data_IF_895270659894
#
_entry.id   IF_895270659894
#
_cell.length_a   1.000
_cell.length_b   1.000
_cell.length_c   1.000
_cell.angle_alpha   90.00
_cell.angle_beta   90.00
_cell.angle_gamma   90.00
#
_symmetry.space_group_name_H-M   'P 1'
#
loop_
_entity.id
_entity.type
_entity.pdbx_description
1 polymer ?
#
# COMPACT_ATOMS: atom_id res chain seq x y z
N UNK A 1 28.41 -77.28 60.14
CA UNK A 1 27.87 -76.23 59.72
C UNK A 1 29.07 -75.13 59.60
N UNK A 2 29.94 -74.17 58.99
CA UNK A 2 30.42 -73.18 58.88
C UNK A 2 30.22 -71.95 58.93
N UNK A 3 30.68 -71.42 59.66
CA UNK A 3 30.50 -69.72 60.26
C UNK A 3 31.07 -68.95 59.18
N UNK A 4 30.39 -68.26 58.22
CA UNK A 4 31.17 -66.96 57.59
C UNK A 4 32.01 -65.90 57.89
N UNK A 5 33.18 -65.92 57.90
CA UNK A 5 33.80 -64.31 58.63
C UNK A 5 33.46 -62.99 57.09
N UNK A 6 33.50 -62.06 57.77
CA UNK A 6 33.13 -61.03 56.81
C UNK A 6 34.11 -59.74 57.24
N UNK A 7 34.97 -59.68 56.22
CA UNK A 7 36.42 -58.83 56.17
C UNK A 7 35.74 -57.62 55.84
N UNK A 8 36.06 -56.33 56.60
CA UNK A 8 35.47 -55.13 56.13
C UNK A 8 36.61 -54.67 55.87
N UNK A 9 36.92 -54.10 54.16
CA UNK A 9 37.86 -53.19 53.65
C UNK A 9 37.63 -51.96 53.52
N UNK A 10 38.02 -51.12 54.55
CA UNK A 10 37.99 -49.30 54.02
C UNK A 10 38.43 -48.93 52.74
N UNK A 11 37.36 -48.25 51.55
CA UNK A 11 38.19 -47.78 50.77
C UNK A 11 37.75 -46.04 50.70
N UNK A 12 38.88 -45.63 51.12
CA UNK A 12 38.77 -43.89 51.27
C UNK A 12 38.90 -43.46 49.64
N UNK A 13 38.03 -43.18 49.28
CA UNK A 13 37.26 -42.15 48.25
C UNK A 13 38.01 -40.95 47.89
N UNK A 14 38.72 -40.73 47.44
CA UNK A 14 39.89 -38.90 46.65
C UNK A 14 38.42 -38.97 46.06
N UNK A 15 37.34 -37.91 46.30
CA UNK A 15 37.10 -36.71 45.60
C UNK A 15 37.66 -36.06 45.18
N UNK A 16 38.02 -35.93 43.70
CA UNK A 16 38.62 -34.22 42.82
C UNK A 16 37.63 -34.03 42.67
N UNK A 17 36.83 -32.71 43.04
CA UNK A 17 36.38 -31.55 42.30
C UNK A 17 36.98 -30.97 41.28
N UNK A 18 36.86 -31.20 39.92
CA UNK A 18 36.85 -30.61 38.89
C UNK A 18 36.22 -29.25 38.76
N UNK A 19 36.69 -27.77 38.60
CA UNK A 19 36.21 -26.49 38.67
C UNK A 19 36.12 -26.25 37.36
N UNK A 20 35.49 -27.00 36.76
CA UNK A 20 34.71 -26.75 35.20
C UNK A 20 34.35 -25.24 35.27
N UNK A 21 35.34 -24.06 34.52
CA UNK A 21 35.14 -22.76 34.96
C UNK A 21 34.73 -22.62 33.66
N UNK A 22 32.87 -22.44 33.36
CA UNK A 22 32.18 -22.18 31.80
C UNK A 22 33.02 -20.49 31.77
N UNK A 23 33.69 -20.82 30.97
CA UNK A 23 34.14 -19.59 30.08
C UNK A 23 32.83 -19.17 29.20
N UNK A 24 32.30 -18.40 29.34
CA UNK A 24 30.98 -18.20 28.72
C UNK A 24 32.05 -16.84 27.70
N UNK A 25 31.63 -17.13 26.56
CA UNK A 25 32.44 -16.54 26.06
C UNK A 25 31.28 -15.04 25.22
N UNK A 26 32.00 -14.28 26.11
CA UNK A 26 31.38 -12.67 26.22
C UNK A 26 31.49 -12.46 24.92
N UNK A 27 30.32 -12.42 23.77
CA UNK A 27 30.13 -11.83 22.81
C UNK A 27 29.98 -10.43 23.26
N UNK A 28 31.14 -9.96 22.71
CA UNK A 28 31.13 -8.19 22.84
C UNK A 28 29.31 -8.22 21.76
N UNK A 29 28.67 -7.49 22.49
CA UNK A 29 27.46 -6.82 21.96
C UNK A 29 27.99 -5.77 20.95
N UNK A 30 28.54 -6.47 19.53
CA UNK A 30 29.48 -5.12 18.59
C UNK A 30 27.83 -4.45 18.25
N UNK A 31 27.58 -3.01 18.89
CA UNK A 31 26.95 -2.09 18.94
C UNK A 31 26.39 -2.48 16.75
N UNK A 32 25.11 -2.79 17.09
CA UNK A 32 24.21 -2.75 15.85
C UNK A 32 24.39 -1.52 14.90
N UNK A 33 25.27 -1.37 13.33
CA UNK A 33 25.37 -0.26 13.03
C UNK A 33 23.63 0.17 12.84
N UNK A 34 23.99 1.28 12.84
CA UNK A 34 22.89 2.15 12.01
C UNK A 34 22.92 2.89 10.64
N UNK A 35 22.63 2.23 9.63
CA UNK A 35 22.92 2.57 8.24
C UNK A 35 22.50 4.01 7.97
N UNK A 36 20.88 4.12 8.56
CA UNK A 36 20.58 5.50 8.37
C UNK A 36 19.94 5.92 9.53
N UNK A 37 19.77 7.11 10.00
CA UNK A 37 19.08 8.00 11.07
C UNK A 37 18.46 9.09 10.85
N UNK A 38 17.37 8.72 11.17
CA UNK A 38 16.08 10.02 10.80
C UNK A 38 15.89 10.76 12.10
N UNK A 39 16.20 12.39 12.18
CA UNK A 39 16.09 12.80 13.47
C UNK A 39 15.34 14.01 13.67
N UNK A 40 14.38 14.16 14.41
CA UNK A 40 13.32 15.61 14.53
C UNK A 40 12.29 15.21 13.84
N UNK A 41 12.24 14.73 13.58
CA UNK A 41 10.53 14.34 12.20
C UNK A 41 9.42 13.97 13.53
N UNK A 42 8.45 14.70 12.88
CA UNK A 42 7.26 14.62 13.38
C UNK A 42 6.60 13.37 13.27
N UNK A 43 6.69 12.20 13.73
CA UNK A 43 6.28 10.79 13.20
C UNK A 43 4.50 10.58 13.46
N UNK A 44 4.05 10.05 12.30
CA UNK A 44 2.95 9.79 12.58
C UNK A 44 2.69 8.31 11.54
N UNK A 45 2.73 7.43 12.65
CA UNK A 45 2.33 5.99 12.49
C UNK A 45 1.38 5.21 13.19
N UNK A 46 -0.29 5.29 12.14
CA UNK A 46 -1.07 4.68 12.70
C UNK A 46 -1.28 3.10 12.96
N UNK A 47 -0.20 2.56 12.95
CA UNK A 47 -0.46 1.20 12.88
C UNK A 47 0.14 0.67 14.52
N UNK A 48 1.36 2.00 14.66
CA UNK A 48 1.81 1.33 16.02
C UNK A 48 1.57 2.75 17.12
N UNK A 49 0.15 3.70 16.51
CA UNK A 49 -0.64 4.26 17.31
C UNK A 49 0.65 6.03 17.51
N UNK A 50 1.33 5.96 16.78
CA UNK A 50 2.49 6.81 17.24
C UNK A 50 1.84 8.19 16.14
N UNK A 51 2.10 9.40 17.03
CA UNK A 51 2.16 10.54 16.37
C UNK A 51 2.66 11.52 17.39
N UNK A 52 3.85 11.14 17.20
CA UNK A 52 4.85 13.04 18.08
C UNK A 52 6.17 12.77 17.79
N UNK A 53 7.05 13.36 18.04
CA UNK A 53 8.87 13.73 17.42
C UNK A 53 9.09 13.06 17.80
N UNK A 54 10.10 12.05 16.75
CA UNK A 54 11.03 11.20 17.03
C UNK A 54 11.69 11.14 16.13
N UNK A 55 12.53 10.07 16.78
CA UNK A 55 13.97 9.31 15.52
C UNK A 55 13.50 7.92 15.19
N UNK A 56 13.65 7.99 14.02
CA UNK A 56 13.66 6.49 13.54
C UNK A 56 15.24 5.67 12.97
N UNK A 57 15.63 5.09 13.47
CA UNK A 57 17.20 4.19 12.82
C UNK A 57 16.59 3.10 12.03
N UNK A 58 17.31 3.29 10.61
CA UNK A 58 17.04 2.05 9.94
C UNK A 58 18.64 1.18 9.84
N UNK A 59 18.64 -0.06 9.87
CA UNK A 59 19.86 -1.14 9.46
C UNK A 59 19.38 -2.33 9.09
N UNK A 60 20.29 -2.61 8.00
CA UNK A 60 19.80 -3.64 7.24
C UNK A 60 18.12 -3.78 6.27
N UNK A 61 17.83 -2.70 5.88
CA UNK A 61 16.41 -2.38 5.29
C UNK A 61 15.53 -2.37 6.01
N UNK A 62 15.61 -2.95 7.81
CA UNK A 62 14.57 -2.79 8.24
C UNK A 62 14.49 -1.17 9.62
N UNK A 63 13.46 -1.20 9.76
CA UNK A 63 13.40 -0.69 11.09
C UNK A 63 14.04 -1.00 12.09
N UNK A 64 15.42 -0.42 12.66
CA UNK A 64 15.67 -0.66 13.69
C UNK A 64 15.50 -0.45 15.13
N UNK A 65 14.95 0.96 15.61
CA UNK A 65 14.49 1.55 16.50
C UNK A 65 13.37 2.76 16.09
N UNK A 66 12.34 3.20 16.54
CA UNK A 66 11.70 4.11 16.75
C UNK A 66 12.17 4.80 18.31
N UNK A 67 12.23 6.43 18.78
CA UNK A 67 12.88 6.51 19.70
C UNK A 67 12.39 8.08 19.91
N UNK A 68 12.23 8.48 20.93
CA UNK A 68 12.43 10.02 21.15
C UNK A 68 13.52 10.81 21.02
N UNK A 69 14.60 9.94 21.37
CA UNK A 69 16.05 10.34 21.00
C UNK A 69 17.29 9.52 21.08
N UNK A 70 17.60 9.48 19.48
CA UNK A 70 18.64 8.04 18.92
C UNK A 70 19.76 8.60 19.19
N UNK A 71 21.24 8.08 19.87
CA UNK A 71 22.36 8.40 19.53
C UNK A 71 22.63 8.43 18.10
N UNK A 72 22.97 9.39 17.92
CA UNK A 72 24.15 9.55 16.06
C UNK A 72 25.40 8.91 15.97
N UNK A 73 25.70 8.33 17.39
CA UNK A 73 27.14 7.61 17.68
C UNK A 73 27.12 6.32 16.50
N UNK A 74 28.35 5.80 15.74
CA UNK A 74 28.34 5.15 14.88
C UNK A 74 27.26 4.96 13.63
N UNK A 75 26.31 6.19 12.84
CA UNK A 75 25.32 5.98 12.30
C UNK A 75 26.29 6.14 10.47
N UNK A 76 26.11 5.61 10.10
CA UNK A 76 26.48 5.74 8.78
C UNK A 76 26.68 7.30 7.70
N UNK A 77 24.61 7.55 8.05
CA UNK A 77 24.22 9.10 7.40
C UNK A 77 23.06 9.26 8.45
N UNK A 78 23.01 10.78 9.17
CA UNK A 78 22.20 11.24 9.71
C UNK A 78 21.24 11.82 8.70
N UNK A 79 19.88 12.27 9.24
CA UNK A 79 18.79 12.86 7.96
C UNK A 79 18.07 14.05 9.56
N UNK A 80 18.31 15.15 9.14
CA UNK A 80 17.69 15.86 9.98
C UNK A 80 16.27 16.21 9.36
N UNK A 81 15.13 15.62 9.83
CA UNK A 81 13.94 15.83 9.36
C UNK A 81 13.06 16.85 10.52
N UNK A 82 13.60 17.81 10.95
CA UNK A 82 12.79 18.94 11.87
C UNK A 82 11.92 19.59 11.05
N UNK A 83 10.43 19.70 11.49
CA UNK A 83 9.46 20.43 10.83
C UNK A 83 8.91 19.59 9.81
N UNK A 84 9.70 18.41 9.75
CA UNK A 84 9.08 17.44 8.51
C UNK A 84 7.84 16.20 9.19
N UNK A 85 6.68 15.61 8.41
CA UNK A 85 6.30 14.67 9.13
C UNK A 85 7.06 13.24 8.15
N UNK A 86 7.46 11.52 9.38
CA UNK A 86 7.86 10.91 9.04
C UNK A 86 6.71 9.78 9.00
N UNK A 87 6.55 9.07 8.11
CA UNK A 87 5.55 8.34 7.71
C UNK A 87 5.48 6.98 7.44
N UNK A 88 5.30 5.93 7.20
CA UNK A 88 5.49 4.67 7.03
C UNK A 88 5.40 4.97 5.38
N UNK A 89 5.86 4.04 4.58
CA UNK A 89 5.72 4.32 2.96
C UNK A 89 4.94 4.24 2.66
N UNK A 90 4.35 5.01 1.84
CA UNK A 90 2.69 5.43 0.83
C UNK A 90 2.50 4.07 0.02
N UNK A 91 0.86 3.55 0.33
CA UNK A 91 0.52 2.86 -0.21
C UNK A 91 -0.25 2.64 -1.22
N UNK A 92 -0.35 2.31 -2.57
CA UNK A 92 -1.04 3.80 -3.69
C UNK A 92 -2.13 1.44 -4.08
N UNK A 93 -3.57 1.65 -3.79
CA UNK A 93 -4.06 0.48 -3.91
C UNK A 93 -4.41 0.19 -5.04
N UNK A 94 -4.49 0.89 -6.27
CA UNK A 94 -5.01 1.43 -7.65
C UNK A 94 -4.51 1.86 -8.56
N UNK A 95 -3.33 1.08 -9.54
CA UNK A 95 -2.60 1.45 -10.43
C UNK A 95 -2.56 0.65 -11.83
N UNK A 96 -2.24 0.92 -12.94
CA UNK A 96 -2.25 0.20 -13.92
C UNK A 96 -0.57 0.54 -14.53
N UNK A 97 0.18 -0.71 -14.35
CA UNK A 97 1.78 -0.23 -14.37
C UNK A 97 2.15 -1.39 -15.27
N UNK A 98 1.32 -2.40 -15.87
CA UNK A 98 1.98 -3.47 -16.63
C UNK A 98 2.30 -2.62 -18.26
N UNK A 99 3.47 -1.89 -17.98
CA UNK A 99 3.83 -1.24 -19.42
C UNK A 99 4.50 -2.01 -20.34
N UNK A 100 4.12 -1.40 -21.80
CA UNK A 100 4.53 -2.18 -22.57
C UNK A 100 4.37 -1.04 -23.81
N UNK A 101 4.22 -1.88 -24.57
CA UNK A 101 3.62 -0.98 -26.60
C UNK A 101 2.92 -1.27 -27.29
N UNK A 102 1.77 -2.13 -26.68
CA UNK A 102 0.69 -2.17 -26.98
C UNK A 102 -0.60 -1.08 -26.55
N UNK A 103 -1.44 -0.66 -27.54
CA UNK A 103 -2.40 0.34 -27.13
C UNK A 103 -3.03 -0.05 -25.37
N UNK A 104 -3.46 -1.14 -25.22
CA UNK A 104 -4.05 -1.22 -24.01
C UNK A 104 -3.00 -1.16 -23.05
N UNK A 105 -3.94 -1.62 -22.17
CA UNK A 105 -3.11 -1.55 -20.44
C UNK A 105 -2.17 -2.27 -19.83
N UNK A 106 -2.51 -3.95 -20.13
CA UNK A 106 -1.57 -5.03 -20.15
C UNK A 106 -1.21 -5.06 -21.29
N UNK A 107 0.12 -5.08 -20.68
CA UNK A 107 1.60 -4.80 -21.78
C UNK A 107 1.85 -3.59 -22.85
N UNK A 108 0.89 -2.75 -22.22
CA UNK A 108 0.23 -1.51 -23.23
C UNK A 108 1.26 0.08 -22.86
N UNK A 109 1.17 1.06 -23.58
CA UNK A 109 1.59 2.16 -23.32
C UNK A 109 0.29 2.91 -22.15
N UNK A 110 -0.53 2.34 -22.18
CA UNK A 110 -1.40 3.15 -21.06
C UNK A 110 -1.57 2.93 -19.75
N UNK A 111 -0.31 1.94 -19.55
CA UNK A 111 0.00 1.99 -18.15
C UNK A 111 1.49 2.48 -18.24
N UNK A 112 1.55 2.63 -17.10
CA UNK A 112 2.89 3.27 -16.44
C UNK A 112 4.02 3.02 -16.01
N UNK A 113 5.39 3.31 -16.29
CA UNK A 113 6.60 2.55 -15.38
C UNK A 113 6.21 3.09 -13.73
N UNK A 114 6.17 2.48 -12.89
CA UNK A 114 5.90 2.32 -11.52
C UNK A 114 6.79 3.73 -11.07
N UNK A 115 8.34 3.44 -11.02
CA UNK A 115 9.31 4.08 -10.31
C UNK A 115 9.48 5.67 -11.51
N UNK A 116 8.61 5.90 -12.29
CA UNK A 116 9.20 7.02 -12.66
C UNK A 116 7.75 8.10 -12.24
N UNK A 117 7.31 7.78 -10.79
CA UNK A 117 6.06 8.81 -10.83
C UNK A 117 5.90 8.72 -9.16
N UNK A 118 5.99 7.20 -8.80
CA UNK A 118 5.78 6.70 -7.14
C UNK A 118 6.69 7.33 -6.20
N UNK A 119 8.06 6.86 -6.80
CA UNK A 119 9.50 7.27 -5.28
C UNK A 119 9.13 8.36 -5.16
N UNK A 120 8.66 9.22 -6.03
CA UNK A 120 8.73 11.33 -5.79
C UNK A 120 7.54 11.71 -5.34
N UNK A 121 6.91 10.74 -5.25
CA UNK A 121 5.55 10.91 -3.80
C UNK A 121 5.49 10.18 -3.38
N UNK A 122 6.43 9.85 -2.38
CA UNK A 122 6.74 9.15 -1.52
C UNK A 122 5.87 7.75 -1.45
N UNK A 123 6.02 7.34 -2.40
CA UNK A 123 4.84 5.64 -2.45
C UNK A 123 5.65 4.69 -2.49
N UNK A 124 6.12 3.85 -2.04
CA UNK A 124 6.86 2.64 -1.50
C UNK A 124 6.49 1.31 -2.62
N UNK A 125 5.01 1.19 -2.26
CA UNK A 125 3.99 0.34 -2.94
C UNK A 125 3.03 0.85 -3.84
N UNK A 126 2.86 -0.09 -4.27
CA UNK A 126 1.05 -0.16 -5.69
C UNK A 126 0.97 -1.44 -6.23
N UNK A 127 -0.47 -1.25 -6.00
CA UNK A 127 -1.39 -2.23 -6.16
C UNK A 127 -1.93 -2.14 -8.04
N UNK A 128 -1.28 -3.11 -9.05
CA UNK A 128 -2.06 -3.00 -9.84
C UNK A 128 -2.93 -3.54 -10.11
N UNK A 129 -4.21 -2.90 -10.11
CA UNK A 129 -5.70 -3.36 -10.24
C UNK A 129 -6.22 -3.91 -11.54
N UNK A 130 -5.31 -5.13 -11.62
CA UNK A 130 -6.04 -6.20 -13.39
C UNK A 130 -5.47 -5.71 -14.07
N UNK A 131 -4.54 -5.22 -14.43
CA UNK A 131 -4.03 -4.90 -15.48
C UNK A 131 -3.58 -6.01 -16.38
N UNK A 132 -3.04 -7.62 -15.71
CA UNK A 132 -2.46 -8.76 -16.17
C UNK A 132 -3.97 -9.16 -15.09
N UNK A 133 -3.92 -10.59 -16.19
CA UNK A 133 -4.59 -11.90 -15.74
C UNK A 133 -4.10 -13.14 -15.69
N UNK A 134 -4.61 -14.32 -16.02
CA UNK A 134 -3.86 -15.46 -15.23
C UNK A 134 -3.21 -16.09 -16.28
N UNK A 135 -3.75 -15.36 -17.50
CA UNK A 135 -2.91 -15.90 -18.87
C UNK A 135 -1.51 -15.33 -19.04
N UNK A 136 -1.09 -14.01 -18.51
CA UNK A 136 -0.05 -12.96 -19.25
C UNK A 136 0.65 -12.68 -17.71
N UNK A 137 0.21 -12.89 -16.26
CA UNK A 137 1.00 -12.34 -14.78
C UNK A 137 2.11 -13.20 -14.90
N UNK A 138 2.60 -13.84 -16.01
CA UNK A 138 4.32 -14.54 -15.47
C UNK A 138 4.86 -13.45 -16.41
N UNK A 139 4.49 -12.92 -17.56
CA UNK A 139 4.31 -11.39 -18.06
C UNK A 139 5.14 -10.48 -17.60
N UNK A 140 3.79 -9.89 -16.95
CA UNK A 140 3.72 -8.69 -16.10
C UNK A 140 5.26 -8.70 -14.85
N UNK A 141 5.12 -10.11 -14.31
CA UNK A 141 5.97 -10.09 -13.41
C UNK A 141 7.80 -10.17 -13.89
N UNK A 142 7.96 -10.92 -14.63
CA UNK A 142 9.37 -10.70 -15.34
C UNK A 142 9.31 -9.10 -16.04
N UNK A 143 8.89 -8.63 -16.80
CA UNK A 143 8.97 -7.15 -17.82
C UNK A 143 8.78 -6.03 -16.31
N UNK A 144 8.16 -6.07 -15.27
CA UNK A 144 7.94 -4.79 -14.14
C UNK A 144 7.83 -5.05 -13.04
N UNK A 145 7.78 -6.52 -12.45
CA UNK A 145 7.16 -6.43 -11.05
C UNK A 145 9.10 -6.68 -10.48
N UNK A 146 9.96 -8.02 -10.99
CA UNK A 146 10.81 -8.23 -10.72
C UNK A 146 11.92 -7.02 -11.04
N UNK A 147 11.73 -6.15 -11.64
CA UNK A 147 12.37 -4.90 -11.90
C UNK A 147 12.39 -3.74 -11.44
N UNK A 148 11.26 -3.33 -11.12
CA UNK A 148 10.79 -2.34 -10.30
C UNK A 148 11.53 -2.12 -8.52
N UNK A 149 11.77 -1.08 -8.79
CA UNK A 149 12.23 -0.04 -7.34
C UNK A 149 10.85 -0.31 -6.26
N UNK A 150 10.33 0.25 -6.92
CA UNK A 150 8.62 0.00 -6.20
C UNK A 150 8.26 -1.15 -6.16
N UNK A 151 7.46 -1.47 -4.96
CA UNK A 151 7.36 -3.08 -4.73
C UNK A 151 5.94 -2.72 -5.66
N UNK A 152 5.68 -3.72 -6.51
CA UNK A 152 4.45 -3.88 -7.28
C UNK A 152 4.02 -5.15 -6.79
N UNK A 153 2.62 -5.10 -6.22
CA UNK A 153 1.66 -6.00 -5.75
C UNK A 153 0.23 -6.05 -7.09
N UNK A 154 -0.69 -6.84 -6.92
CA UNK A 154 -1.37 -7.31 -7.87
C UNK A 154 -2.64 -7.38 -7.59
N UNK A 155 -3.71 -7.10 -7.99
CA UNK A 155 -5.28 -8.14 -7.51
C UNK A 155 -5.04 -8.47 -9.69
N UNK A 156 -5.33 -9.50 -9.52
CA UNK A 156 -5.46 -11.01 -10.69
C UNK A 156 -7.01 -10.38 -10.80
N UNK A 157 -6.46 -9.93 -12.74
CA UNK A 157 -8.16 -10.14 -13.24
C UNK A 157 -8.61 -10.96 -13.49
N UNK A 158 -10.08 -10.90 -13.58
CA UNK A 158 -10.40 -12.37 -13.62
C UNK A 158 -10.85 -12.73 -15.33
N UNK A 159 -10.82 -11.67 -16.03
CA UNK A 159 -10.39 -12.08 -17.41
C UNK A 159 -9.25 -12.49 -17.54
N UNK A 160 -8.78 -13.50 -18.09
CA UNK A 160 -7.69 -14.12 -18.65
C UNK A 160 -6.50 -13.41 -19.08
N UNK A 161 -6.77 -12.86 -20.01
CA UNK A 161 -5.51 -11.67 -20.26
C UNK A 161 -5.78 -10.54 -20.00
N UNK A 162 -5.98 -9.96 -18.32
CA UNK A 162 -6.92 -8.61 -18.19
C UNK A 162 -6.96 -7.57 -18.71
N UNK A 163 -6.47 -6.47 -18.69
CA UNK A 163 -7.20 -5.73 -19.44
C UNK A 163 -6.33 -5.42 -20.81
N UNK A 164 -6.07 -6.33 -21.55
CA UNK A 164 -5.99 -6.32 -22.86
C UNK A 164 -6.29 -4.86 -23.82
N UNK A 165 -7.67 -4.64 -23.26
CA UNK A 165 -8.95 -3.37 -24.17
C UNK A 165 -9.77 -4.61 -24.36
N UNK A 166 -11.13 -3.84 -24.49
CA UNK A 166 -12.28 -4.43 -25.66
C UNK A 166 -12.10 -5.64 -26.46
N UNK A 167 -12.18 -6.46 -27.15
CA UNK A 167 -13.66 -7.58 -26.05
C UNK A 167 -13.13 -8.10 -25.25
N UNK A 168 -12.33 -8.16 -24.58
CA UNK A 168 -11.11 -9.09 -23.73
C UNK A 168 -11.65 -9.22 -22.34
N UNK A 169 -12.39 -8.36 -21.77
CA UNK A 169 -12.80 -8.40 -20.54
C UNK A 169 -14.34 -8.27 -20.51
N UNK A 170 -15.25 -8.50 -22.09
CA UNK A 170 -16.38 -8.86 -22.59
C UNK A 170 -16.28 -10.66 -22.75
N UNK A 171 -15.81 -11.15 -22.54
CA UNK A 171 -15.43 -12.75 -22.81
C UNK A 171 -15.36 -13.72 -21.51
N UNK A 172 -17.06 -14.17 -21.28
CA UNK A 172 -17.01 -14.43 -20.04
C UNK A 172 -16.68 -15.39 -20.52
N UNK A 173 -16.17 -16.73 -21.42
CA UNK A 173 -15.26 -18.11 -21.77
C UNK A 173 -14.14 -17.43 -20.84
N UNK A 174 -13.20 -16.67 -21.06
CA UNK A 174 -11.78 -16.64 -20.56
C UNK A 174 -11.62 -15.98 -19.10
N UNK A 175 -12.81 -15.92 -18.54
CA UNK A 175 -13.13 -15.88 -17.28
C UNK A 175 -13.04 -17.03 -16.05
N UNK A 176 -12.11 -17.89 -15.62
CA UNK A 176 -11.94 -18.99 -14.91
C UNK A 176 -11.45 -18.55 -13.41
N UNK A 177 -12.12 -18.84 -12.93
CA UNK A 177 -12.14 -18.86 -11.33
C UNK A 177 -11.04 -19.67 -10.52
N UNK A 178 -10.89 -20.98 -11.33
CA UNK A 178 -10.18 -22.00 -10.73
C UNK A 178 -8.65 -21.44 -11.33
N UNK A 179 -8.52 -21.21 -12.17
CA UNK A 179 -7.63 -20.99 -13.19
C UNK A 179 -6.85 -19.39 -12.56
N UNK A 180 -7.56 -18.31 -12.00
CA UNK A 180 -7.29 -17.49 -11.17
C UNK A 180 -7.42 -17.72 -10.35
N UNK A 181 -7.67 -18.54 -9.65
CA UNK A 181 -7.11 -19.15 -8.10
C UNK A 181 -5.82 -19.82 -7.96
N UNK A 182 -5.80 -20.76 -9.12
CA UNK A 182 -4.58 -21.77 -9.18
C UNK A 182 -3.06 -20.54 -9.10
N UNK A 183 -3.24 -19.06 -9.66
CA UNK A 183 -2.15 -18.10 -10.07
C UNK A 183 -2.32 -17.43 -8.76
N UNK A 184 -3.16 -17.09 -8.22
CA UNK A 184 -2.77 -16.13 -7.01
C UNK A 184 -2.74 -17.02 -5.76
N UNK A 185 -2.47 -18.51 -5.86
CA UNK A 185 -1.88 -19.43 -5.20
C UNK A 185 -0.16 -19.70 -5.41
N UNK A 186 -0.11 -19.44 -6.73
CA UNK A 186 1.00 -19.45 -7.02
C UNK A 186 2.08 -18.62 -6.38
N UNK A 187 1.19 -17.16 -6.85
CA UNK A 187 2.10 -16.19 -6.40
C UNK A 187 1.72 -14.96 -4.82
N UNK A 188 1.58 -16.10 -3.68
CA UNK A 188 0.51 -15.47 -2.78
C UNK A 188 0.87 -13.96 -1.95
N UNK A 189 2.61 -13.68 -2.14
CA UNK A 189 3.43 -12.55 -1.91
C UNK A 189 3.34 -11.75 -2.49
N UNK A 190 2.58 -11.55 -4.05
CA UNK A 190 2.29 -10.48 -4.78
C UNK A 190 1.08 -10.31 -5.42
N UNK A 191 0.17 -11.17 -4.99
CA UNK A 191 -0.83 -11.26 -5.98
C UNK A 191 -1.90 -11.14 -4.94
N UNK A 192 -2.62 -10.25 -4.19
CA UNK A 192 -3.62 -9.77 -3.02
C UNK A 192 -5.06 -9.81 -2.91
N UNK A 193 -5.20 -10.46 -4.46
CA UNK A 193 -6.98 -9.81 -4.92
C UNK A 193 -6.98 -10.71 -5.96
N UNK A 194 -9.04 -10.11 -6.39
CA UNK A 194 -9.02 -10.46 -8.08
C UNK A 194 -10.01 -8.91 -7.95
N UNK A 195 -9.43 -9.22 -9.52
CA UNK A 195 -9.74 -7.43 -10.23
C UNK A 195 -11.28 -7.56 -10.98
N UNK A 196 -12.17 -7.34 -10.50
CA UNK A 196 -13.49 -7.37 -11.50
C UNK A 196 -13.70 -5.86 -12.28
N UNK A 197 -13.97 -5.09 -13.50
CA UNK A 197 -14.63 -3.74 -13.91
C UNK A 197 -14.89 -4.30 -15.53
N UNK A 198 -15.00 -3.13 -15.92
CA UNK A 198 -15.30 -3.01 -17.67
C UNK A 198 -16.34 -4.03 -18.10
N UNK A 199 -17.21 -5.19 -17.48
CA UNK A 199 -17.66 -5.82 -18.11
C UNK A 199 -19.45 -4.95 -18.17
N UNK A 200 -19.61 -5.21 -19.47
CA UNK A 200 -20.84 -4.17 -20.19
C UNK A 200 -22.46 -5.10 -20.40
N UNK A 201 -21.83 -6.29 -19.50
CA UNK A 201 -23.12 -7.31 -20.12
C UNK A 201 -24.46 -7.10 -18.69
N UNK A 202 -25.24 -8.01 -19.08
CA UNK A 202 -26.15 -7.84 -17.70
C UNK A 202 -26.00 -9.22 -16.88
N UNK A 203 -25.14 -10.61 -17.05
CA UNK A 203 -24.87 -11.45 -16.50
C UNK A 203 -23.96 -11.17 -15.34
N UNK A 204 -24.73 -11.99 -14.66
CA UNK A 204 -23.86 -12.13 -12.83
C UNK A 204 -22.78 -13.01 -13.27
N UNK A 205 -22.43 -13.76 -14.30
CA UNK A 205 -21.52 -15.15 -14.01
C UNK A 205 -20.09 -14.14 -13.94
N UNK A 206 -19.59 -13.24 -14.49
CA UNK A 206 -18.47 -12.69 -14.49
C UNK A 206 -18.33 -12.44 -12.87
N UNK A 207 -19.09 -11.90 -12.06
CA UNK A 207 -19.03 -11.19 -10.79
C UNK A 207 -19.03 -12.97 -9.79
N UNK A 208 -19.47 -13.53 -10.23
CA UNK A 208 -19.76 -14.85 -9.74
C UNK A 208 -18.27 -16.02 -9.76
N UNK A 209 -17.59 -15.48 -10.51
CA UNK A 209 -16.25 -16.07 -10.84
C UNK A 209 -15.73 -15.41 -10.27
N UNK A 210 -15.38 -14.19 -10.09
CA UNK A 210 -14.81 -13.42 -9.59
C UNK A 210 -14.32 -13.67 -7.98
N UNK A 211 -15.54 -13.57 -7.67
CA UNK A 211 -16.34 -13.79 -6.16
C UNK A 211 -15.79 -15.49 -5.93
N UNK A 212 -15.84 -16.41 -6.55
CA UNK A 212 -15.20 -17.92 -6.43
C UNK A 212 -14.14 -18.03 -6.56
N UNK A 213 -13.25 -16.99 -7.23
CA UNK A 213 -11.53 -17.05 -7.61
C UNK A 213 -11.26 -16.66 -6.06
N UNK A 214 -11.82 -15.53 -5.74
CA UNK A 214 -11.74 -14.91 -4.13
C UNK A 214 -11.57 -15.74 -3.04
N UNK A 215 -12.76 -16.13 -3.02
CA UNK A 215 -12.85 -17.75 -1.98
C UNK A 215 -12.44 -18.93 -1.84
N UNK A 216 -12.00 -18.93 -3.38
CA UNK A 216 -10.97 -20.19 -3.53
C UNK A 216 -9.60 -19.87 -3.19
N UNK A 217 -9.14 -18.84 -3.35
CA UNK A 217 -7.71 -17.80 -3.01
C UNK A 217 -7.62 -17.81 -1.85
N UNK A 218 -8.72 -17.22 -0.54
CA UNK A 218 -8.95 -16.52 0.39
C UNK A 218 -8.41 -15.19 0.08
N UNK A 219 -8.32 -14.05 -0.62
CA UNK A 219 -8.06 -13.11 -0.92
C UNK A 219 -9.59 -12.28 -1.11
N UNK A 220 -9.43 -10.94 -0.88
CA UNK A 220 -10.43 -9.59 -1.21
C UNK A 220 -10.77 -9.71 -3.06
N UNK A 221 -11.78 -9.02 -3.09
CA UNK A 221 -11.97 -8.24 -4.75
C UNK A 221 -11.91 -6.72 -4.35
N UNK A 222 -11.18 -6.31 -5.79
CA UNK A 222 -11.50 -5.20 -6.20
C UNK A 222 -12.64 -5.26 -7.20
N UNK A 223 -13.41 -4.32 -7.14
CA UNK A 223 -14.55 -4.24 -7.74
C UNK A 223 -14.70 -2.50 -8.48
N UNK A 224 -14.76 -2.47 -9.73
CA UNK A 224 -15.03 -1.33 -10.43
C UNK A 224 -16.68 -0.83 -10.50
N UNK A 225 -16.61 0.60 -10.27
CA UNK A 225 -18.09 1.13 -10.88
C UNK A 225 -18.64 0.60 -12.68
N UNK A 226 -17.19 0.07 -12.83
CA UNK A 226 -17.63 -0.02 -14.42
C UNK A 226 -18.89 -1.07 -14.83
N UNK A 227 -19.46 -1.44 -14.43
CA UNK A 227 -20.24 -2.54 -14.18
C UNK A 227 -21.89 -1.84 -14.60
N UNK A 228 -22.02 -0.73 -15.97
CA UNK A 228 -23.20 0.08 -15.79
C UNK A 228 -24.73 -0.77 -15.51
N UNK A 229 -24.44 -2.53 -16.17
CA UNK A 229 -25.97 -3.07 -16.79
C UNK A 229 -26.15 -3.97 -15.58
N UNK A 230 -25.34 -3.62 -13.89
CA UNK A 230 -25.50 -4.41 -13.04
C UNK A 230 -25.80 -3.56 -11.77
N UNK A 231 -26.36 -3.39 -11.11
CA UNK A 231 -27.14 -2.53 -10.29
C UNK A 231 -26.18 -2.48 -9.00
N UNK A 232 -25.66 -1.28 -8.71
CA UNK A 232 -25.16 -1.45 -7.66
C UNK A 232 -25.59 -1.66 -6.06
N UNK A 233 -26.70 -1.79 -5.53
CA UNK A 233 -27.16 -2.10 -4.76
C UNK A 233 -27.19 -4.12 -4.42
N UNK A 234 -27.11 -4.17 -6.02
CA UNK A 234 -27.07 -6.11 -5.51
C UNK A 234 -25.43 -6.49 -5.71
N UNK A 235 -24.64 -5.23 -6.20
CA UNK A 235 -23.54 -5.83 -6.50
C UNK A 235 -22.73 -5.53 -4.99
N UNK A 236 -22.63 -4.37 -4.35
CA UNK A 236 -22.65 -4.25 -2.88
C UNK A 236 -23.61 -5.36 -1.58
N UNK A 237 -24.79 -6.39 -1.83
CA UNK A 237 -25.51 -6.69 -1.36
C UNK A 237 -24.83 -8.74 -1.39
N UNK A 238 -24.01 -8.73 -3.07
CA UNK A 238 -23.22 -10.01 -3.21
C UNK A 238 -21.70 -9.56 -2.54
N UNK A 239 -21.17 -8.95 -2.45
CA UNK A 239 -19.53 -8.74 -2.40
C UNK A 239 -19.42 -8.60 -0.68
N UNK A 240 -18.42 -9.66 -0.16
CA UNK A 240 -18.18 -10.07 1.08
C UNK A 240 -17.51 -8.87 2.25
N UNK A 241 -17.44 -9.16 3.36
CA UNK A 241 -16.72 -8.28 4.08
C UNK A 241 -15.14 -8.30 3.55
N UNK A 242 -14.35 -7.40 3.53
CA UNK A 242 -13.05 -6.98 3.11
C UNK A 242 -12.93 -6.69 1.66
N UNK A 243 -14.21 -7.06 0.66
CA UNK A 243 -13.97 -6.99 -0.47
C UNK A 243 -13.86 -5.22 -0.78
N UNK A 244 -13.21 -4.93 -1.75
CA UNK A 244 -13.20 -3.31 -2.00
C UNK A 244 -13.63 -2.62 -3.27
N UNK A 245 -14.56 -1.84 -3.38
CA UNK A 245 -15.35 -1.57 -3.95
C UNK A 245 -14.84 0.42 -4.04
N UNK A 246 -14.00 0.23 -5.65
CA UNK A 246 -13.10 1.48 -5.83
C UNK A 246 -14.29 2.72 -7.18
N UNK A 247 -13.77 3.36 -7.28
CA UNK A 247 -14.21 4.80 -7.86
C UNK A 247 -15.48 5.48 -7.14
N UNK A 248 -15.60 5.35 -6.34
CA UNK A 248 -16.86 5.63 -5.13
C UNK A 248 -17.00 7.17 -5.06
N UNK A 249 -16.22 8.11 -5.69
CA UNK A 249 -16.63 9.32 -5.98
C UNK A 249 -17.08 9.89 -6.71
N UNK A 250 -17.65 8.85 -7.68
CA UNK A 250 -18.20 9.63 -8.94
C UNK A 250 -19.40 9.23 -9.24
N UNK A 251 -20.05 10.60 -10.28
CA UNK A 251 -21.09 10.69 -10.85
C UNK A 251 -20.95 10.40 -12.64
N UNK A 252 -21.67 9.06 -13.09
CA UNK A 252 -22.02 9.41 -14.26
C UNK A 252 -23.78 9.05 -14.44
N UNK A 253 -24.02 9.29 -16.07
CA UNK A 253 -25.09 8.92 -16.78
C UNK A 253 -25.20 7.80 -16.29
N UNK A 254 -24.14 6.54 -16.75
CA UNK A 254 -23.96 5.46 -17.05
C UNK A 254 -23.78 4.94 -15.50
N UNK A 255 -23.33 5.17 -14.49
CA UNK A 255 -22.74 4.90 -13.38
C UNK A 255 -23.59 5.13 -12.34
N UNK A 256 -24.29 4.16 -10.96
CA UNK A 256 -24.97 4.07 -9.99
C UNK A 256 -23.90 4.69 -8.91
N UNK A 257 -24.37 6.17 -8.36
CA UNK A 257 -23.72 6.90 -7.40
C UNK A 257 -23.64 6.86 -6.21
N UNK A 258 -23.09 6.54 -5.24
CA UNK A 258 -23.39 6.84 -4.04
C UNK A 258 -23.99 7.62 -3.23
N UNK A 259 -24.17 8.68 -3.70
CA UNK A 259 -25.47 9.45 -3.65
C UNK A 259 -26.90 9.23 -3.86
N UNK A 260 -27.79 9.58 -3.55
CA UNK A 260 -29.32 10.10 -3.98
C UNK A 260 -29.31 11.16 -4.76
N UNK A 261 -30.57 11.18 -5.16
CA UNK A 261 -30.70 12.17 -6.18
C UNK A 261 -30.93 14.15 -4.77
N UNK A 262 -31.27 13.56 -3.63
CA UNK A 262 -30.96 14.48 -2.27
C UNK A 262 -29.91 14.89 -1.82
N UNK A 263 -28.73 14.64 -2.84
CA UNK A 263 -27.33 14.67 -1.99
C UNK A 263 -26.54 13.49 -0.99
N UNK A 264 -27.42 12.88 -0.35
CA UNK A 264 -27.55 11.84 0.89
C UNK A 264 -26.96 10.65 0.57
N UNK A 265 -26.44 9.98 1.18
CA UNK A 265 -25.80 8.62 1.07
C UNK A 265 -26.77 7.76 0.99
N UNK A 266 -26.50 6.57 0.20
CA UNK A 266 -27.99 5.65 0.00
C UNK A 266 -27.69 4.58 0.95
N UNK A 267 -28.95 4.47 1.20
CA UNK A 267 -29.04 3.19 2.84
C UNK A 267 -27.92 2.15 2.45
N UNK A 268 -28.35 1.28 1.29
CA UNK A 268 -27.85 0.36 0.88
C UNK A 268 -25.97 0.30 0.97
N UNK A 269 -25.29 1.35 0.60
CA UNK A 269 -24.25 1.86 0.52
C UNK A 269 -23.92 2.01 2.27
N UNK A 270 -24.26 2.44 3.10
CA UNK A 270 -24.07 2.28 4.44
C UNK A 270 -24.27 1.17 5.20
N UNK A 271 -25.23 0.13 4.65
CA UNK A 271 -25.34 -0.95 5.23
C UNK A 271 -24.17 -1.92 4.70
N UNK A 272 -23.61 -2.03 3.37
CA UNK A 272 -22.19 -2.16 2.67
C UNK A 272 -21.14 -2.15 3.91
N UNK A 273 -21.17 -0.72 3.88
CA UNK A 273 -19.77 -0.48 5.05
C UNK A 273 -20.17 -0.75 6.62
N UNK A 274 -21.00 -1.16 6.75
CA UNK A 274 -21.32 -1.99 8.30
C UNK A 274 -20.97 -3.08 8.21
N UNK A 275 -21.26 -3.85 6.63
CA UNK A 275 -21.36 -5.55 6.48
C UNK A 275 -19.46 -5.53 6.06
N UNK A 276 -18.75 -4.04 6.44
CA UNK A 276 -17.33 -4.35 6.17
C UNK A 276 -16.66 -4.32 4.59
N UNK A 277 -17.27 -3.89 3.51
CA UNK A 277 -16.67 -3.70 2.37
C UNK A 277 -16.31 -2.27 2.22
N UNK A 278 -15.18 -1.93 1.76
CA UNK A 278 -14.27 -0.95 2.02
C UNK A 278 -14.42 0.17 0.60
N UNK A 279 -14.63 0.75 0.62
CA UNK A 279 -14.66 2.15 -0.49
C UNK A 279 -13.45 2.70 -0.60
N UNK A 280 -12.75 2.77 -2.38
CA UNK A 280 -11.48 3.04 -2.13
C UNK A 280 -11.79 4.60 -2.98
N UNK A 281 -10.80 5.22 -3.28
CA UNK A 281 -10.89 6.50 -4.15
C UNK A 281 -11.22 6.06 -5.57
N UNK A 282 -10.36 5.38 -5.97
CA UNK A 282 -9.60 5.44 -7.02
C UNK A 282 -10.29 6.37 -8.38
N UNK A 283 -9.36 7.69 -7.97
CA UNK A 283 -9.78 8.92 -8.80
C UNK A 283 -9.91 8.98 -10.39
N UNK A 284 -8.54 7.65 -10.84
CA UNK A 284 -8.34 7.61 -12.45
C UNK A 284 -8.45 9.46 -13.30
N UNK A 285 -8.73 9.14 -14.28
CA UNK A 285 -8.85 10.43 -15.02
C UNK A 285 -10.20 10.81 -15.25
N UNK A 286 -11.52 9.91 -14.54
CA UNK A 286 -12.89 10.48 -14.96
C UNK A 286 -13.61 10.32 -13.35
N UNK A 287 -13.09 9.44 -12.33
CA UNK A 287 -13.68 8.99 -11.82
C UNK A 287 -13.49 9.24 -10.42
N UNK A 288 -13.21 10.48 -10.18
CA UNK A 288 -13.63 11.86 -9.04
C UNK A 288 -14.23 13.04 -9.16
N UNK A 289 -15.45 13.47 -8.71
CA UNK A 289 -15.98 14.62 -8.76
C UNK A 289 -15.94 15.23 -7.40
N UNK A 290 -16.05 16.40 -7.14
CA UNK A 290 -15.83 17.06 -5.83
C UNK A 290 -17.68 17.11 -5.58
N UNK A 291 -18.37 17.52 -6.35
CA UNK A 291 -19.85 17.27 -6.33
C UNK A 291 -20.67 15.82 -5.07
N UNK A 292 -19.32 14.95 -5.63
CA UNK A 292 -19.76 13.58 -4.83
C UNK A 292 -19.25 13.73 -3.46
N UNK A 293 -17.89 14.16 -3.50
CA UNK A 293 -16.93 13.86 -2.59
C UNK A 293 -17.34 14.78 -1.38
N UNK A 294 -17.65 15.95 -1.47
CA UNK A 294 -17.90 17.05 -0.55
C UNK A 294 -19.74 16.53 0.43
N UNK A 295 -20.18 16.27 -0.26
CA UNK A 295 -21.99 15.95 0.28
C UNK A 295 -21.83 14.52 1.30
N UNK A 296 -20.71 13.66 0.60
CA UNK A 296 -20.60 12.25 1.28
C UNK A 296 -19.14 12.66 2.39
N UNK A 297 -18.73 13.75 2.67
CA UNK A 297 -17.46 13.70 3.73
C UNK A 297 -18.30 14.31 4.79
N UNK A 298 -19.35 15.87 4.76
CA UNK A 298 -19.78 15.87 5.70
C UNK A 298 -21.23 15.18 5.87
N UNK A 299 -21.23 14.27 5.78
CA UNK A 299 -21.90 13.28 5.93
C UNK A 299 -21.27 12.09 6.63
N UNK A 300 -19.78 12.56 6.82
CA UNK A 300 -19.04 11.44 7.53
C UNK A 300 -18.45 10.00 6.96
N UNK A 301 -18.83 10.10 5.47
CA UNK A 301 -18.86 8.74 4.85
C UNK A 301 -17.09 9.32 4.02
N UNK A 302 -16.46 9.03 4.64
CA UNK A 302 -14.82 8.66 4.53
C UNK A 302 -14.27 7.40 3.30
N UNK A 303 -13.38 7.72 2.23
CA UNK A 303 -12.71 6.59 1.45
C UNK A 303 -11.71 5.80 2.77
N UNK A 304 -11.70 4.73 2.29
CA UNK A 304 -11.25 3.51 3.00
C UNK A 304 -9.89 3.71 2.55
N UNK A 305 -9.63 3.93 1.55
CA UNK A 305 -7.92 3.78 0.60
C UNK A 305 -7.89 5.36 -0.05
N UNK A 306 -7.02 5.62 -0.61
CA UNK A 306 -6.53 6.65 -1.78
C UNK A 306 -6.35 6.19 -3.07
N UNK A 307 -6.61 4.99 -3.40
CA UNK A 307 -6.41 4.33 -4.94
C UNK A 307 -6.46 5.57 -5.66
N UNK A 308 -5.14 5.73 -6.73
CA UNK A 308 -5.01 6.68 -7.45
C UNK A 308 -5.61 7.09 -8.67
N UNK A 309 -5.99 4.81 -9.26
CA UNK A 309 -6.00 4.96 -10.86
C UNK A 309 -5.09 5.49 -11.57
N UNK A 310 -3.50 4.60 -11.53
CA UNK A 310 -2.16 5.59 -12.12
C UNK A 310 -2.45 5.02 -13.32
N UNK A 311 -2.88 5.44 -14.33
CA UNK A 311 -1.98 5.24 -15.68
C UNK A 311 -1.72 6.46 -16.43
N UNK A 312 -1.49 6.35 -17.81
CA UNK A 312 -0.80 7.27 -18.60
C UNK A 312 -1.63 8.41 -18.67
N UNK A 313 -3.37 8.71 -18.82
CA UNK A 313 -4.55 9.65 -18.70
C UNK A 313 -4.85 10.43 -17.70
N UNK A 314 -4.69 9.45 -16.61
CA UNK A 314 -4.84 9.83 -15.21
C UNK A 314 -3.93 11.00 -14.60
N UNK A 315 -2.59 10.87 -14.94
CA UNK A 315 -1.45 11.35 -14.48
C UNK A 315 -1.37 12.57 -14.80
N UNK A 316 -1.65 13.00 -16.08
CA UNK A 316 -1.79 14.11 -16.47
C UNK A 316 -3.13 14.71 -16.86
N UNK A 317 -3.95 14.49 -16.26
CA UNK A 317 -5.48 14.85 -15.52
C UNK A 317 -5.51 15.66 -13.91
N UNK A 318 -6.38 15.94 -13.80
CA UNK A 318 -6.70 15.85 -12.18
C UNK A 318 -6.49 15.57 -10.85
N UNK A 319 -5.87 13.83 -11.12
CA UNK A 319 -5.17 13.19 -10.25
C UNK A 319 -4.19 13.43 -10.46
N UNK A 320 -3.02 14.10 -11.29
CA UNK A 320 -1.39 13.93 -11.46
C UNK A 320 -0.81 12.88 -10.47
N UNK A 321 -0.41 12.67 -8.99
CA UNK A 321 -0.34 11.59 -8.15
C UNK A 321 -1.04 11.55 -6.85
N UNK A 322 -1.22 10.57 -6.19
CA UNK A 322 -1.79 10.16 -5.15
C UNK A 322 -1.45 11.29 -3.76
N UNK A 323 -0.40 12.14 -3.52
CA UNK A 323 -0.19 13.06 -2.84
C UNK A 323 -0.99 14.33 -3.11
N UNK A 324 -1.49 14.40 -4.25
CA UNK A 324 -2.45 15.94 -4.81
C UNK A 324 -4.07 15.16 -4.42
N UNK A 325 -3.68 13.99 -4.60
CA UNK A 325 -5.26 13.26 -3.76
C UNK A 325 -5.57 13.51 -2.69
N UNK A 326 -4.44 13.12 -1.60
CA UNK A 326 -4.61 13.32 -0.17
C UNK A 326 -4.48 14.81 0.11
N UNK A 327 -4.40 15.47 -0.81
CA UNK A 327 -4.14 16.83 -0.45
C UNK A 327 -6.00 17.89 -0.66
N UNK A 328 -6.28 17.02 -1.35
CA UNK A 328 -7.81 17.18 -1.80
C UNK A 328 -8.37 16.93 -0.45
N UNK A 329 -8.55 16.02 0.16
CA UNK A 329 -9.22 15.22 1.61
C UNK A 329 -8.40 16.14 2.75
N UNK A 330 -7.29 16.24 2.70
CA UNK A 330 -6.85 17.52 3.57
C UNK A 330 -7.33 19.05 3.60
N UNK A 331 -7.64 19.04 2.35
CA UNK A 331 -8.63 20.80 2.56
C UNK A 331 -10.00 20.57 2.29
N UNK A 332 -10.57 19.39 2.56
CA UNK A 332 -12.10 19.12 2.85
C UNK A 332 -12.12 18.75 4.04
N UNK A 333 -10.91 18.69 5.07
CA UNK A 333 -11.12 18.57 6.36
C UNK A 333 -11.31 17.35 7.14
N UNK A 334 -10.19 16.32 6.25
CA UNK A 334 -9.74 15.04 6.69
C UNK A 334 -8.46 15.42 7.48
N UNK A 335 -8.48 14.70 8.98
CA UNK A 335 -7.23 14.96 9.90
C UNK A 335 -5.93 14.19 9.03
N UNK A 336 -5.04 14.90 9.34
CA UNK A 336 -3.86 14.68 8.71
C UNK A 336 -3.42 12.97 9.20
N UNK A 337 -3.49 12.67 10.36
CA UNK A 337 -3.39 11.25 10.88
C UNK A 337 -4.60 10.16 10.41
N UNK A 338 -5.36 10.75 9.79
CA UNK A 338 -6.60 9.83 9.24
C UNK A 338 -6.58 10.08 7.85
N UNK A 339 -5.97 10.79 7.18
CA UNK A 339 -5.22 10.40 5.60
C UNK A 339 -3.93 9.36 5.94
N UNK A 340 -2.89 9.58 6.17
CA UNK A 340 -1.74 8.50 6.67
C UNK A 340 -2.52 6.90 7.07
N UNK A 341 -3.23 7.45 7.97
CA UNK A 341 -3.80 5.73 8.02
C UNK A 341 -4.54 5.01 7.06
N UNK A 342 -5.01 5.94 6.04
CA UNK A 342 -5.94 5.47 4.82
C UNK A 342 -4.51 5.32 3.68
N UNK A 343 -3.50 6.27 4.04
CA UNK A 343 -2.54 5.73 2.67
C UNK A 343 -1.54 4.60 2.90
N UNK A 344 -1.62 4.29 4.49
CA UNK A 344 -0.75 3.27 4.98
C UNK A 344 -1.12 2.03 5.37
N UNK A 345 -1.85 1.97 7.35
CA UNK A 345 -1.49 0.84 7.69
C UNK A 345 -3.50 0.19 6.87
N UNK A 346 -4.14 1.30 6.85
CA UNK A 346 -5.73 0.95 6.48
C UNK A 346 -5.90 -0.37 5.19
N UNK A 347 -4.84 0.41 3.70
CA UNK A 347 -4.68 -0.03 2.94
C UNK A 347 -4.10 -1.15 3.36
N UNK A 348 -3.14 -1.48 3.65
CA UNK A 348 -2.18 -2.94 3.84
C UNK A 348 -2.59 -4.41 4.51
N UNK A 349 -3.89 -3.34 5.41
CA UNK A 349 -4.97 -4.59 6.07
C UNK A 349 -5.82 -4.82 5.24
N UNK A 350 -6.27 -3.41 4.15
CA UNK A 350 -7.26 -3.90 3.10
C UNK A 350 -6.49 -5.13 2.12
N UNK A 351 -5.59 -5.10 1.89
CA UNK A 351 -4.78 -6.03 1.03
C UNK A 351 -3.55 -7.28 1.58
N UNK A 352 -4.39 -7.89 2.92
CA UNK A 352 -3.70 -8.42 3.75
C UNK A 352 -2.51 -8.71 3.61
N UNK A 353 -1.85 -7.37 3.32
CA UNK A 353 -0.45 -7.20 3.75
C UNK A 353 -0.12 -6.52 5.08
N UNK A 354 -0.73 -6.96 6.09
CA UNK A 354 0.08 -6.90 7.53
C UNK A 354 1.39 -6.11 8.28
N UNK A 355 2.38 -6.94 6.70
CA UNK A 355 4.09 -6.67 6.77
C UNK A 355 4.23 -5.32 6.58
N UNK A 356 3.24 -4.70 5.91
CA UNK A 356 3.51 -3.09 5.06
C UNK A 356 2.89 -2.03 5.84
N UNK A 357 2.94 -0.96 5.57
CA UNK A 357 2.41 0.25 6.27
C UNK A 357 2.50 0.69 7.27
N UNK A 358 3.30 0.41 8.53
CA UNK A 358 3.87 0.51 9.82
C UNK A 358 5.58 0.75 10.00
N UNK A 359 6.13 1.66 10.84
CA UNK A 359 7.18 1.57 11.54
C UNK A 359 7.70 0.95 12.53
N UNK A 360 6.78 -0.59 12.30
CA UNK A 360 7.20 -1.48 14.00
C UNK A 360 8.42 -1.89 13.79
N UNK A 361 9.86 -2.20 14.94
CA UNK A 361 10.88 -2.79 14.74
C UNK A 361 10.75 -4.12 14.19
N UNK A 362 11.55 -4.33 13.06
CA UNK A 362 12.09 -5.46 12.29
C UNK A 362 10.95 -5.21 11.05
N UNK A 363 10.68 -4.39 11.28
CA UNK A 363 9.85 -3.93 9.48
C UNK A 363 10.33 -3.85 8.37
N UNK A 364 10.35 -4.08 7.65
CA UNK A 364 10.85 -3.70 5.86
C UNK A 364 10.82 -1.69 6.35
N UNK A 365 12.35 -1.30 6.22
CA UNK A 365 12.43 0.49 6.09
C UNK A 365 12.19 0.88 5.01
N UNK A 366 10.36 0.68 4.43
CA UNK A 366 9.43 1.85 4.16
C UNK A 366 9.29 2.84 4.55
N UNK A 367 9.64 4.33 4.10
CA UNK A 367 9.46 5.32 5.08
C UNK A 367 9.50 6.35 4.13
N UNK A 368 8.21 7.72 3.80
CA UNK A 368 8.08 8.78 3.54
C UNK A 368 8.17 9.86 4.57
N UNK A 369 8.80 11.11 3.82
CA UNK A 369 9.20 11.94 4.59
C UNK A 369 7.99 13.34 4.18
N UNK A 370 7.34 13.62 4.29
CA UNK A 370 6.41 14.59 4.39
C UNK A 370 6.15 16.06 4.58
N UNK A 371 5.86 16.74 3.69
CA UNK A 371 6.20 18.25 4.00
C UNK A 371 4.40 18.63 3.50
N UNK A 372 3.88 19.31 4.50
CA UNK A 372 2.53 19.89 4.25
C UNK A 372 3.00 21.50 4.12
N UNK A 373 2.98 21.67 2.75
CA UNK A 373 2.98 22.82 2.57
C UNK A 373 2.10 23.83 2.43
N UNK A 374 2.12 25.78 3.00
CA UNK A 374 0.95 26.71 3.07
C UNK A 374 1.08 27.28 2.01
N UNK A 375 0.31 27.65 1.42
CA UNK A 375 0.10 28.83 0.25
C UNK A 375 -1.40 28.77 -0.34
N UNK A 376 -1.56 29.54 -1.56
CA UNK A 376 -2.62 29.10 -2.64
C UNK A 376 -2.28 27.93 -3.43
N UNK A 377 -3.57 27.37 -3.38
CA UNK A 377 -3.27 25.97 -4.43
C UNK A 377 -4.73 25.87 -5.21
N UNK A 378 -4.83 25.33 -6.48
CA UNK A 378 -6.04 24.92 -6.84
C UNK A 378 -5.81 23.33 -7.11
N UNK A 379 -6.97 22.56 -6.79
CA UNK A 379 -7.42 21.16 -7.07
C UNK A 379 -8.54 21.38 -7.86
N UNK A 380 -8.01 19.89 -8.64
CA UNK A 380 -8.84 19.90 -9.95
C UNK A 380 -9.53 18.48 -9.91
N UNK A 381 -10.65 18.87 -9.89
CA UNK A 381 -11.71 16.73 -10.04
C UNK A 381 -11.76 17.15 -11.61
N UNK A 382 -12.13 15.66 -11.99
CA UNK A 382 -12.51 14.89 -13.48
C UNK A 382 -13.45 15.48 -14.11
N UNK A 383 -13.79 16.61 -13.54
CA UNK A 383 -15.00 17.39 -14.51
C UNK A 383 -14.67 18.64 -14.53
N UNK A 384 -12.85 19.11 -14.56
CA UNK A 384 -12.28 20.35 -14.66
C UNK A 384 -12.80 21.33 -13.15
N UNK A 385 -13.57 21.06 -12.42
CA UNK A 385 -13.97 22.07 -11.20
C UNK A 385 -12.57 21.92 -10.75
N UNK A 386 -12.25 23.43 -9.86
CA UNK A 386 -11.41 23.75 -9.26
C UNK A 386 -12.13 23.70 -7.74
N UNK A 387 -11.28 23.74 -6.71
CA UNK A 387 -11.54 23.88 -5.79
C UNK A 387 -9.72 24.36 -4.93
N UNK A 388 -10.33 25.25 -4.09
CA UNK A 388 -9.25 26.18 -3.53
C UNK A 388 -9.19 25.65 -2.66
N UNK A 389 -7.36 25.52 -2.03
CA UNK A 389 -7.62 25.47 -0.57
C UNK A 389 -5.78 25.81 -0.35
N UNK A 390 -5.19 25.88 0.81
CA UNK A 390 -4.25 26.52 1.24
C UNK A 390 -2.59 25.38 2.09
N UNK A 391 -3.53 24.13 2.11
CA UNK A 391 -2.42 23.21 1.85
C UNK A 391 -2.04 22.03 1.32
N UNK A 392 -0.77 21.99 0.45
CA UNK A 392 -0.63 20.75 -0.16
C UNK A 392 1.01 19.60 0.30
N UNK A 393 0.40 18.47 0.16
CA UNK A 393 1.69 17.78 0.25
C UNK A 393 2.58 17.04 -0.39
N UNK A 394 3.87 17.28 -0.22
CA UNK A 394 4.96 16.99 -1.27
C UNK A 394 6.20 16.14 -0.31
N UNK A 395 6.72 15.31 -1.05
CA UNK A 395 7.26 14.26 -0.57
C UNK A 395 8.94 14.75 -0.42
N UNK A 396 9.72 15.28 0.61
CA UNK A 396 11.01 15.63 0.33
C UNK A 396 11.91 14.26 0.17
N UNK A 397 11.61 13.17 0.76
CA UNK A 397 11.93 11.94 0.67
C UNK A 397 11.63 10.87 1.15
N UNK A 398 12.39 9.68 0.12
CA UNK A 398 11.33 8.36 -0.08
C UNK A 398 12.66 7.23 0.31
N UNK A 399 12.18 6.51 1.25
CA UNK A 399 12.98 5.05 1.47
C UNK A 399 12.45 3.97 0.96
N UNK A 400 13.35 3.00 0.42
CA UNK A 400 12.71 1.82 0.32
C UNK A 400 13.82 1.08 0.56
N UNK A 401 13.00 0.08 1.74
CA UNK A 401 14.31 -1.00 2.04
C UNK A 401 15.28 -0.30 2.42
N UNK A 402 15.16 0.49 2.97
CA UNK A 402 16.14 1.42 4.17
C UNK A 402 17.08 2.14 3.00
N UNK A 403 17.01 2.14 1.74
CA UNK A 403 17.48 3.06 0.85
C UNK A 403 16.85 3.77 0.67
N UNK A 404 17.70 5.38 0.03
CA UNK A 404 17.25 6.63 -0.02
C UNK A 404 17.05 6.52 -1.61
N UNK A 405 15.86 6.31 -2.04
CA UNK A 405 15.31 6.60 -3.37
C UNK A 405 14.83 7.54 -4.52
N UNK A 406 14.94 8.78 -3.31
CA UNK A 406 14.10 9.47 -3.89
C UNK A 406 14.23 11.25 -2.92
N UNK A 407 14.91 12.25 -3.17
CA UNK A 407 15.78 13.40 -2.24
C UNK A 407 15.33 14.25 -2.76
N UNK A 408 14.50 14.97 -2.24
CA UNK A 408 13.78 16.39 -3.18
C UNK A 408 14.66 17.67 -3.22
N UNK A 409 15.16 17.47 -2.35
CA UNK A 409 16.02 18.95 -1.88
C UNK A 409 17.72 18.37 -1.24
N UNK A 410 18.50 17.24 -1.19
CA UNK A 410 19.57 17.00 -1.00
C UNK A 410 19.82 16.56 0.49
N UNK A 411 18.17 16.00 1.29
CA UNK A 411 18.50 15.78 2.92
C UNK A 411 19.06 14.89 3.65
N UNK A 412 19.34 14.12 2.16
CA UNK A 412 20.30 12.88 2.48
C UNK A 412 21.63 13.17 1.25
N UNK A 413 21.87 14.13 0.85
CA UNK A 413 22.98 14.39 0.28
C UNK A 413 23.77 14.48 1.02
N UNK A 414 25.47 14.89 0.46
CA UNK A 414 26.65 15.52 1.05
C UNK A 414 26.63 16.84 0.85
N UNK A 415 26.92 17.88 2.07
CA UNK A 415 27.36 19.19 1.29
C UNK A 415 28.18 19.86 0.29
N UNK A 416 27.87 20.11 -0.74
CA UNK A 416 29.13 20.43 -2.07
C UNK A 416 30.00 21.67 -1.06
N UNK A 417 31.43 20.79 -1.01
CA UNK A 417 32.52 21.63 -0.86
C UNK A 417 33.35 21.88 -1.73
N UNK A 418 33.72 23.36 -2.37
CA UNK A 418 34.35 23.75 -3.16
C UNK A 418 35.91 23.14 -2.25
N UNK A 419 36.74 22.55 -3.36
CA UNK A 419 38.28 22.84 -3.57
C UNK A 419 38.80 24.29 -3.04
N UNK A 420 39.45 24.49 -2.25
CA UNK A 420 39.83 25.58 -2.77
C UNK A 420 41.08 25.16 -2.86
N UNK A 421 41.36 25.68 -4.50
CA UNK A 421 42.96 26.03 -5.07
C UNK A 421 44.08 26.37 -3.94
#
# INVERSE_FOLDING_TARGET
MPGIIISYACHAAFAIWILIAFITPCHSLQAQKIDLLIKGGHVVDPGNNLNSTMDVAVSDGKIFRVAPDISAENVDRVIDATGLYVVPGLIDPHTHVFVGSNDGFADGFSSVSPDDITLKAGITTVVDAGTSGWRNFQAFREQVIDRSITRVLSFLNIAGSGMTGFPTEEDINDMDARMTSLVIRQYPDIIVGVKIGHYRGSEWTPFDRALEAGRLAGVPLLVECHLPMLPLEEILARMRRGDIYTHSFCTASDRTCLLDEKGRIRDYVLEAREKGIRFDVGHGGAMFHFAVAMPAMEQGFLPDSFGSDLHRFSMNSGMKNMLDIMSKFLNLGMAFEDIIFRATWNTANSINRTDLGHLSEGAVADIAVLNIKKGKFGFIDTRKQVMQGDRRLEAELTIREGKVVWDQNGLAADEFKRERD
#
